data_IF_940445723801
#
_entry.id   IF_940445723801
#
_cell.length_a   1.000
_cell.length_b   1.000
_cell.length_c   1.000
_cell.angle_alpha   90.00
_cell.angle_beta   90.00
_cell.angle_gamma   90.00
#
_symmetry.space_group_name_H-M   'P 1'
#
loop_
_entity.id
_entity.type
_entity.pdbx_description
1 polymer ?
#
# COMPACT_ATOMS: atom_id res chain seq x y z
N UNK A 1 13.39 19.94 -21.65
CA UNK A 1 12.65 19.29 -20.71
C UNK A 1 11.63 18.42 -21.04
N UNK A 2 11.92 16.95 -20.90
CA UNK A 2 10.84 15.89 -21.70
C UNK A 2 9.51 16.07 -20.78
N UNK A 3 8.52 16.35 -22.13
CA UNK A 3 7.29 16.17 -21.54
C UNK A 3 6.50 14.77 -21.37
N UNK A 4 5.61 14.45 -20.70
CA UNK A 4 4.90 13.46 -20.65
C UNK A 4 3.75 13.51 -20.49
N UNK A 5 2.53 12.66 -21.14
CA UNK A 5 1.08 12.49 -21.08
C UNK A 5 0.64 11.40 -19.74
N UNK A 6 -0.31 11.67 -19.59
CA UNK A 6 -1.54 11.45 -19.30
C UNK A 6 -1.10 9.33 -19.23
N UNK A 7 -0.79 9.26 -20.42
CA UNK A 7 -0.70 7.97 -21.06
C UNK A 7 0.92 7.52 -20.71
N UNK A 8 1.40 8.46 -20.57
CA UNK A 8 2.98 7.93 -20.29
C UNK A 8 3.31 7.71 -18.50
N UNK A 9 2.18 8.94 -17.75
CA UNK A 9 1.97 8.84 -16.27
C UNK A 9 0.71 7.11 -15.99
N UNK A 10 0.09 7.01 -16.78
CA UNK A 10 -0.67 5.61 -16.37
C UNK A 10 0.41 4.31 -17.19
N UNK A 11 0.94 4.51 -17.91
CA UNK A 11 2.36 3.42 -17.93
C UNK A 11 3.26 3.23 -17.00
N UNK A 12 3.49 4.13 -16.21
CA UNK A 12 4.44 4.67 -15.25
C UNK A 12 4.20 4.24 -13.67
N UNK A 13 2.83 4.27 -13.53
CA UNK A 13 2.27 3.99 -12.34
C UNK A 13 1.34 2.91 -12.26
N UNK A 14 1.25 1.95 -13.70
CA UNK A 14 0.85 0.69 -14.12
C UNK A 14 -0.88 0.79 -13.23
N UNK A 15 -1.85 1.89 -14.12
CA UNK A 15 -3.21 2.34 -14.08
C UNK A 15 -3.06 2.53 -15.06
N UNK A 16 -4.96 2.70 -15.30
CA UNK A 16 -5.70 3.24 -16.62
C UNK A 16 -5.34 4.77 -16.76
N UNK A 17 -5.81 5.03 -17.86
CA UNK A 17 -5.64 6.34 -18.49
C UNK A 17 -6.82 7.23 -17.10
N UNK A 18 -7.78 6.02 -16.92
CA UNK A 18 -8.77 6.86 -16.41
C UNK A 18 -8.65 7.23 -15.11
N UNK A 19 -7.99 5.87 -14.36
CA UNK A 19 -7.68 6.34 -13.40
C UNK A 19 -6.60 7.86 -13.03
N UNK A 20 -5.29 8.15 -13.76
CA UNK A 20 -5.04 8.90 -13.78
C UNK A 20 -5.69 10.18 -14.00
N UNK A 21 -6.69 10.60 -14.64
CA UNK A 21 -7.99 11.61 -14.99
C UNK A 21 -8.87 11.65 -13.91
N UNK A 22 -9.09 10.00 -12.94
CA UNK A 22 -9.92 10.50 -11.96
C UNK A 22 -8.84 11.11 -10.70
N UNK A 23 -7.63 11.02 -11.06
CA UNK A 23 -6.63 11.48 -10.00
C UNK A 23 -6.27 12.74 -10.16
N UNK A 24 -6.78 13.40 -11.21
CA UNK A 24 -6.26 14.58 -11.80
C UNK A 24 -7.92 15.45 -11.08
N UNK A 25 -9.24 14.99 -11.33
CA UNK A 25 -10.19 15.43 -10.85
C UNK A 25 -10.24 15.26 -9.15
N UNK A 26 -9.38 14.12 -8.77
CA UNK A 26 -9.63 14.59 -7.17
C UNK A 26 -8.51 15.51 -6.29
N UNK A 27 -7.94 16.35 -7.55
CA UNK A 27 -6.56 17.31 -7.10
C UNK A 27 -5.39 16.65 -6.47
N UNK A 28 -5.16 15.18 -7.13
CA UNK A 28 -3.62 15.02 -6.99
C UNK A 28 -2.52 15.57 -7.53
N UNK A 29 -3.42 16.23 -8.33
CA UNK A 29 -2.13 15.97 -10.08
C UNK A 29 -2.25 17.83 -10.14
N UNK A 30 -2.11 18.94 -9.17
CA UNK A 30 -2.42 20.43 -9.55
C UNK A 30 -1.34 20.93 -10.32
N UNK A 31 0.24 20.42 -10.00
CA UNK A 31 1.05 20.69 -10.93
C UNK A 31 0.99 20.30 -12.20
N UNK A 32 -0.18 19.48 -12.44
CA UNK A 32 0.20 18.90 -13.95
C UNK A 32 -0.21 20.28 -14.93
N UNK A 33 0.59 21.01 -15.82
CA UNK A 33 0.46 21.99 -16.90
C UNK A 33 -0.82 21.66 -17.93
N UNK A 34 -1.52 22.35 -18.70
CA UNK A 34 -2.04 22.34 -20.17
C UNK A 34 -1.27 22.94 -21.20
N UNK A 35 -1.14 22.03 -22.20
CA UNK A 35 -0.55 22.45 -23.42
C UNK A 35 -1.59 23.21 -24.20
N UNK A 36 -0.39 23.67 -25.51
CA UNK A 36 -1.75 24.41 -26.17
C UNK A 36 -2.63 23.81 -26.96
N UNK A 37 -3.01 22.62 -26.83
CA UNK A 37 -4.09 21.72 -27.61
C UNK A 37 -5.32 21.35 -26.00
N UNK A 38 -5.10 22.02 -24.86
CA UNK A 38 -5.40 21.64 -23.57
C UNK A 38 -5.68 20.08 -22.87
N UNK A 39 -4.21 19.73 -23.44
CA UNK A 39 -4.39 18.29 -22.92
C UNK A 39 -3.06 18.33 -21.74
N UNK A 40 -3.14 17.86 -20.58
CA UNK A 40 -2.20 17.86 -19.30
C UNK A 40 -0.96 17.14 -19.80
N UNK A 41 0.25 17.64 -19.80
CA UNK A 41 1.30 17.36 -19.47
C UNK A 41 2.59 18.01 -18.47
N UNK A 42 3.48 17.08 -18.44
CA UNK A 42 4.27 16.90 -17.08
C UNK A 42 5.25 16.90 -17.47
N UNK A 43 6.15 16.99 -16.29
CA UNK A 43 7.75 17.31 -16.38
C UNK A 43 8.44 16.76 -15.45
N UNK A 44 9.69 16.35 -16.13
CA UNK A 44 10.52 15.63 -15.15
C UNK A 44 10.53 15.68 -13.73
N UNK A 45 10.02 17.32 -12.94
CA UNK A 45 10.00 17.90 -11.77
C UNK A 45 8.84 17.58 -11.28
N UNK A 46 7.69 16.71 -12.23
CA UNK A 46 6.29 16.10 -11.82
C UNK A 46 6.52 14.65 -11.82
N UNK A 47 7.17 13.81 -12.09
CA UNK A 47 7.57 12.69 -12.06
C UNK A 47 7.92 12.16 -10.51
N UNK A 48 8.68 13.14 -9.71
CA UNK A 48 8.81 13.34 -8.45
C UNK A 48 7.54 13.06 -7.40
N UNK A 49 6.46 13.91 -8.06
CA UNK A 49 5.34 13.87 -7.25
C UNK A 49 4.58 12.21 -7.35
N UNK A 50 4.61 12.26 -8.53
CA UNK A 50 3.73 10.97 -9.17
C UNK A 50 5.07 9.72 -8.34
N UNK A 51 5.45 9.62 -8.31
CA UNK A 51 6.48 8.67 -7.20
C UNK A 51 5.94 8.53 -6.17
N UNK A 52 5.63 9.62 -5.22
CA UNK A 52 5.09 9.77 -4.01
C UNK A 52 3.75 9.30 -3.75
N UNK A 53 3.04 10.07 -4.50
CA UNK A 53 1.56 9.04 -4.59
C UNK A 53 1.18 7.94 -5.62
N UNK A 54 2.45 6.88 -5.66
CA UNK A 54 2.03 5.94 -6.21
C UNK A 54 2.52 4.86 -4.80
N UNK A 55 3.53 5.62 -4.16
CA UNK A 55 4.03 4.88 -3.03
C UNK A 55 3.27 5.07 -1.81
N UNK A 56 2.31 6.49 -1.51
CA UNK A 56 1.46 6.70 -0.56
C UNK A 56 -0.09 5.75 -1.02
N UNK A 57 -0.16 6.07 -1.89
CA UNK A 57 -1.54 4.90 -2.50
C UNK A 57 -1.05 3.46 -1.91
N UNK A 58 0.09 2.73 -2.48
CA UNK A 58 0.41 1.36 -2.09
C UNK A 58 0.32 1.31 -1.15
N UNK A 59 0.50 1.74 -0.19
CA UNK A 59 0.57 2.15 1.46
C UNK A 59 -0.80 1.77 2.23
N UNK A 60 -1.90 2.45 1.26
CA UNK A 60 -2.96 2.01 1.36
C UNK A 60 -3.91 3.61 2.36
N UNK A 61 -2.98 4.59 2.06
CA UNK A 61 -3.69 5.85 2.15
C UNK A 61 -4.47 6.81 1.26
N UNK A 62 -5.67 6.93 1.89
CA UNK A 62 -7.00 7.40 1.09
C UNK A 62 -6.27 8.63 0.35
N UNK A 63 -7.18 8.96 -0.67
CA UNK A 63 -6.83 9.43 -2.11
C UNK A 63 -7.06 11.32 -1.54
N UNK A 64 -8.23 11.30 -0.87
CA UNK A 64 -7.91 12.64 -0.12
C UNK A 64 -6.90 12.98 0.74
N UNK A 65 -6.65 12.15 1.28
CA UNK A 65 -5.40 12.41 2.16
C UNK A 65 -4.25 12.94 1.54
N UNK A 66 -3.70 12.09 0.60
CA UNK A 66 -2.44 12.50 -0.53
C UNK A 66 -2.78 13.21 -1.01
N UNK A 67 -4.03 13.92 -2.02
CA UNK A 67 -4.40 15.88 -2.43
C UNK A 67 -4.10 16.41 -1.58
N UNK A 68 -4.64 16.27 -0.31
CA UNK A 68 -3.98 17.46 0.73
C UNK A 68 -2.48 17.41 1.03
N UNK A 69 -1.79 15.96 1.07
CA UNK A 69 -0.18 16.22 1.34
C UNK A 69 0.21 16.76 -0.42
N UNK A 70 -0.38 16.81 -1.26
CA UNK A 70 0.15 17.20 -2.49
C UNK A 70 0.01 18.71 -2.28
N UNK A 71 -1.17 19.39 -1.67
CA UNK A 71 -1.82 20.45 -1.63
C UNK A 71 -0.44 21.62 -1.04
N UNK A 72 0.05 21.14 0.25
CA UNK A 72 0.98 21.44 0.97
C UNK A 72 2.20 21.40 0.59
N UNK A 73 2.87 20.35 -0.44
CA UNK A 73 3.93 20.26 -1.27
C UNK A 73 3.91 21.49 -1.73
N UNK A 74 2.72 22.14 -2.65
CA UNK A 74 2.64 22.97 -3.66
C UNK A 74 2.65 24.80 -2.95
N UNK A 75 2.44 24.75 -2.02
CA UNK A 75 2.54 25.50 -0.66
C UNK A 75 4.18 25.87 -0.40
N UNK A 76 4.82 25.14 -0.51
CA UNK A 76 5.78 24.83 -0.24
C UNK A 76 6.44 24.82 0.96
N UNK A 77 7.62 25.70 1.74
CA UNK A 77 8.51 25.58 2.84
C UNK A 77 7.36 26.27 3.87
N UNK A 78 6.39 26.49 4.08
CA UNK A 78 5.41 26.82 4.84
C UNK A 78 4.95 25.42 5.67
N UNK A 79 4.91 24.73 5.01
CA UNK A 79 3.83 22.97 5.36
C UNK A 79 5.03 22.35 5.61
N UNK A 80 6.23 22.50 5.85
CA UNK A 80 7.22 21.14 6.26
C UNK A 80 6.90 20.65 7.34
N UNK A 81 6.35 21.20 8.30
CA UNK A 81 5.88 20.62 9.39
C UNK A 81 4.87 19.48 9.72
N UNK A 82 3.79 19.95 8.82
CA UNK A 82 2.57 19.08 8.17
C UNK A 82 2.80 18.04 7.67
N UNK A 83 4.07 18.20 6.61
CA UNK A 83 4.29 17.24 5.78
C UNK A 83 5.12 16.12 6.42
N UNK A 84 5.89 16.40 7.00
CA UNK A 84 6.93 15.53 7.97
C UNK A 84 5.63 14.79 8.49
N UNK A 85 4.82 15.28 10.14
CA UNK A 85 3.74 14.80 10.68
C UNK A 85 2.71 13.92 9.77
N UNK A 86 2.35 14.35 8.46
CA UNK A 86 1.95 12.97 7.52
C UNK A 86 2.75 11.67 7.17
N UNK A 87 3.98 12.06 7.32
CA UNK A 87 4.47 10.94 7.11
C UNK A 87 5.02 10.23 8.06
N UNK A 88 4.64 10.88 9.41
CA UNK A 88 5.24 9.73 10.71
C UNK A 88 4.07 9.45 10.70
N UNK A 89 2.79 9.70 10.63
CA UNK A 89 1.41 9.54 11.19
C UNK A 89 1.48 7.73 10.28
N UNK A 90 1.26 8.08 9.09
CA UNK A 90 1.22 6.87 7.88
C UNK A 90 1.83 5.94 8.07
N UNK A 91 4.04 6.12 8.44
CA UNK A 91 4.61 5.22 8.85
C UNK A 91 4.14 4.09 9.83
N UNK A 92 3.55 5.07 11.04
CA UNK A 92 3.11 3.88 12.55
C UNK A 92 2.13 2.85 11.61
N UNK A 93 1.13 3.59 11.43
CA UNK A 93 0.25 2.76 10.47
C UNK A 93 0.11 1.92 10.13
N UNK A 94 1.51 2.10 8.96
CA UNK A 94 2.00 1.15 8.09
C UNK A 94 3.14 -0.32 8.55
N UNK A 95 3.60 0.71 9.56
CA UNK A 95 4.37 -0.66 10.52
C UNK A 95 3.47 -1.66 11.27
N UNK A 96 2.27 -1.23 12.02
CA UNK A 96 0.67 -1.95 12.48
C UNK A 96 0.77 -2.46 11.39
N UNK A 97 0.17 -2.20 10.66
CA UNK A 97 -0.19 -3.05 9.19
C UNK A 97 0.57 -4.75 9.11
N UNK A 98 1.79 -4.30 8.67
CA UNK A 98 3.55 -5.07 8.52
C UNK A 98 3.27 -5.92 9.75
N UNK A 99 2.86 -5.59 11.13
CA UNK A 99 2.85 -6.70 12.50
C UNK A 99 1.71 -7.47 12.14
N UNK A 100 0.97 -7.04 11.99
CA UNK A 100 -0.44 -8.10 11.61
C UNK A 100 -0.78 -8.96 10.73
N UNK A 101 0.04 -8.62 9.46
CA UNK A 101 0.76 -9.28 8.04
C UNK A 101 1.29 -10.26 9.03
N UNK A 102 2.63 -9.87 9.47
CA UNK A 102 3.21 -11.08 10.16
C UNK A 102 3.24 -11.98 10.91
N UNK A 103 1.52 -11.71 11.66
CA UNK A 103 1.43 -12.71 12.38
C UNK A 103 0.48 -13.73 11.62
N UNK A 104 -0.60 -13.16 10.43
CA UNK A 104 -1.44 -13.80 9.51
C UNK A 104 -0.41 -14.49 9.13
N UNK A 105 0.72 -14.46 8.77
CA UNK A 105 1.68 -15.29 8.18
C UNK A 105 1.96 -16.46 8.69
N UNK A 106 2.22 -16.20 9.76
CA UNK A 106 2.57 -17.11 11.16
C UNK A 106 1.89 -18.10 10.92
N UNK A 107 0.45 -17.48 11.15
CA UNK A 107 -0.74 -18.42 11.17
C UNK A 107 -0.96 -19.46 10.48
N UNK A 108 -0.63 -18.92 8.55
CA UNK A 108 -0.58 -19.47 7.82
C UNK A 108 0.47 -20.43 7.46
N UNK A 109 1.30 -20.26 7.80
CA UNK A 109 2.62 -21.34 7.73
C UNK A 109 2.47 -22.21 8.76
N UNK A 110 1.92 -22.08 9.71
CA UNK A 110 1.81 -23.04 11.38
C UNK A 110 0.76 -24.09 10.36
N UNK A 111 -0.54 -23.61 9.85
CA UNK A 111 -1.60 -24.58 9.19
C UNK A 111 -0.63 -25.41 7.90
N UNK A 112 -0.19 -24.98 7.20
CA UNK A 112 0.82 -25.40 6.25
C UNK A 112 1.05 -26.50 6.67
N UNK A 113 2.07 -26.57 7.84
CA UNK A 113 2.69 -27.60 8.79
C UNK A 113 1.92 -28.87 8.92
N UNK A 114 0.82 -28.14 9.78
CA UNK A 114 -0.47 -29.07 10.41
C UNK A 114 -1.01 -30.12 9.18
N UNK A 115 -1.39 -28.83 8.41
CA UNK A 115 -1.82 -30.14 7.22
C UNK A 115 -1.21 -31.22 6.37
N UNK A 116 0.39 -31.08 6.56
CA UNK A 116 1.31 -31.86 5.72
C UNK A 116 1.78 -32.38 6.67
N UNK A 117 1.21 -32.81 8.69
CA UNK A 117 1.56 -33.98 9.19
C UNK A 117 0.52 -34.68 9.30
N UNK A 118 -0.78 -34.31 9.35
CA UNK A 118 -2.08 -34.58 9.18
C UNK A 118 -2.06 -35.50 8.03
N UNK A 119 -1.41 -34.94 6.73
CA UNK A 119 -1.94 -35.42 5.58
C UNK A 119 -1.15 -37.10 5.24
N UNK A 120 0.29 -36.62 6.05
CA UNK A 120 1.45 -37.67 6.07
C UNK A 120 1.45 -38.72 6.80
N UNK A 121 -0.17 -38.58 8.30
CA UNK A 121 -0.61 -39.23 8.78
C UNK A 121 -1.56 -40.12 8.47
N UNK A 122 -2.14 -39.73 7.43
CA UNK A 122 -3.82 -39.52 7.02
C UNK A 122 -4.99 -39.68 7.92
N UNK A 123 -4.69 -38.21 9.31
CA UNK A 123 -5.55 -38.02 9.81
C UNK A 123 -5.04 -37.17 10.84
N UNK A 124 -6.03 -36.31 11.04
CA UNK A 124 -5.64 -34.79 12.01
C UNK A 124 -5.76 -35.15 13.26
N UNK A 125 -5.86 -36.14 13.97
CA UNK A 125 -6.19 -37.06 15.47
C UNK A 125 -4.35 -36.94 15.90
N UNK A 126 -3.74 -36.73 15.26
CA UNK A 126 -1.94 -36.83 16.07
C UNK A 126 -1.86 -35.52 16.42
N UNK A 127 -2.91 -34.59 15.91
CA UNK A 127 -2.27 -33.18 16.63
C UNK A 127 -3.64 -33.19 17.68
N UNK A 128 -4.79 -33.59 17.46
CA UNK A 128 -5.54 -33.21 18.96
C UNK A 128 -5.28 -33.74 20.50
N UNK A 129 -6.19 -33.42 20.82
CA UNK A 129 -6.20 -33.87 22.89
C UNK A 129 -6.29 -35.29 22.69
N UNK A 130 -6.02 -35.77 23.29
CA UNK A 130 -6.51 -37.53 23.13
C UNK A 130 -8.27 -37.64 23.73
N UNK A 131 -9.55 -38.19 22.41
CA UNK A 131 -10.77 -38.30 22.64
C UNK A 131 -11.36 -36.99 22.45
N UNK A 132 -10.73 -36.32 21.97
CA UNK A 132 -11.19 -34.41 21.31
C UNK A 132 -10.70 -34.29 20.07
N UNK A 133 -11.54 -33.22 19.50
CA UNK A 133 -11.27 -32.77 18.49
C UNK A 133 -10.70 -31.05 18.77
N UNK A 134 -10.12 -30.57 19.39
CA UNK A 134 -9.47 -30.16 20.49
C UNK A 134 -7.61 -30.05 19.90
N UNK A 135 -7.32 -29.07 19.66
CA UNK A 135 -5.62 -29.19 18.70
C UNK A 135 -5.11 -28.86 20.24
N UNK A 136 -3.89 -29.38 20.43
CA UNK A 136 -3.06 -29.62 22.03
C UNK A 136 -2.44 -27.96 21.83
N UNK A 137 -2.27 -27.60 22.95
CA UNK A 137 -1.83 -26.34 22.92
C UNK A 137 -0.60 -26.00 22.65
N UNK A 138 0.55 -26.95 22.88
CA UNK A 138 1.60 -26.75 23.10
C UNK A 138 1.95 -26.46 21.54
N UNK A 139 1.23 -27.17 20.13
CA UNK A 139 1.37 -27.11 19.07
C UNK A 139 1.36 -25.29 18.52
N UNK A 140 -0.10 -24.73 19.16
CA UNK A 140 -0.47 -23.22 18.80
C UNK A 140 1.19 -22.10 19.18
N UNK A 141 1.87 -23.26 20.33
CA UNK A 141 2.27 -21.51 21.17
C UNK A 141 4.04 -22.08 19.95
N UNK A 142 4.44 -22.74 19.17
CA UNK A 142 5.73 -22.40 17.81
C UNK A 142 5.45 -21.51 17.20
N UNK A 143 4.45 -20.95 16.59
CA UNK A 143 4.50 -20.05 15.42
C UNK A 143 3.76 -18.41 16.27
N UNK A 144 3.72 -18.12 17.95
CA UNK A 144 3.49 -16.87 18.26
C UNK A 144 4.38 -16.23 17.94
#
# INVERSE_FOLDING_TARGET
MTKYTIGDISRKLNVSNDAVRYYDKEGLLPFAKRNKAGRREFTDDDLGYIEVIDCLKKSGIPIKDIAQFIDWCMEGDSTLDERLDFMKTHEEQLEEKIKVLEMNLAFLRWKIWYYQTASEAGTESIHFIPGTTQVKPEIRDIFK
#
